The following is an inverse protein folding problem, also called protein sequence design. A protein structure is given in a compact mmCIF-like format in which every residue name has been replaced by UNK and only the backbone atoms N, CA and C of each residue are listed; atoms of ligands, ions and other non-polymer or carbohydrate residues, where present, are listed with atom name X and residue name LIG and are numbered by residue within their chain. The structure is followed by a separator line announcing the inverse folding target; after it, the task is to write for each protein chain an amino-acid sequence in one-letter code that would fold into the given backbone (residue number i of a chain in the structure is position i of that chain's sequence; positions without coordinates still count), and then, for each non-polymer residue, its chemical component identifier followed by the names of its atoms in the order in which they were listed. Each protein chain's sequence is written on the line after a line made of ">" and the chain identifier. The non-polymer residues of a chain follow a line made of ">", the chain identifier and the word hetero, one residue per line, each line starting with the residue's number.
data_IF_910331979975
#
_entry.id   IF_910331979975
#
_cell.length_a   1.000
_cell.length_b   1.000
_cell.length_c   1.000
_cell.angle_alpha   90.00
_cell.angle_beta   90.00
_cell.angle_gamma   90.00
#
_symmetry.space_group_name_H-M   'P 1'
#
loop_
_entity.id
_entity.type
_entity.pdbx_description
1 polymer ?
#
# COMPACT_ATOMS: atom_id res chain seq x y z
N UNK A 1 -30.00 -25.10 -58.11
CA UNK A 1 -28.68 -26.07 -56.86
C UNK A 1 -28.65 -25.17 -56.05
N UNK A 2 -29.01 -25.05 -54.98
CA UNK A 2 -29.12 -25.66 -53.83
C UNK A 2 -27.74 -25.27 -53.29
N UNK A 3 -27.61 -24.29 -52.22
CA UNK A 3 -26.71 -24.42 -50.82
C UNK A 3 -25.74 -25.85 -50.10
N UNK A 4 -25.14 -25.53 -49.40
CA UNK A 4 -24.68 -25.60 -47.87
C UNK A 4 -24.07 -25.27 -47.00
N UNK A 5 -23.97 -24.51 -45.82
CA UNK A 5 -23.54 -23.75 -45.09
C UNK A 5 -23.96 -25.03 -44.16
N UNK A 6 -22.81 -25.83 -43.73
CA UNK A 6 -22.56 -26.87 -42.72
C UNK A 6 -22.06 -25.60 -41.12
N UNK A 7 -23.63 -26.05 -40.46
CA UNK A 7 -22.96 -25.70 -38.99
C UNK A 7 -22.74 -27.02 -38.31
N UNK A 8 -22.12 -27.22 -37.70
CA UNK A 8 -22.13 -28.00 -36.78
C UNK A 8 -21.82 -27.97 -35.15
N UNK A 9 -23.08 -27.38 -34.49
CA UNK A 9 -23.65 -27.28 -33.07
C UNK A 9 -23.92 -28.51 -32.60
N UNK A 10 -23.27 -29.34 -31.75
CA UNK A 10 -23.53 -30.60 -31.04
C UNK A 10 -22.61 -30.55 -29.51
N UNK A 11 -23.23 -29.45 -28.47
CA UNK A 11 -23.67 -30.89 -27.61
C UNK A 11 -23.34 -31.83 -27.17
N UNK A 12 -21.79 -31.76 -25.99
CA UNK A 12 -22.55 -33.30 -25.27
C UNK A 12 -22.33 -32.51 -23.67
N UNK A 13 -23.39 -32.40 -22.75
CA UNK A 13 -23.82 -32.31 -21.60
C UNK A 13 -24.75 -33.28 -20.86
N UNK A 14 -24.03 -33.98 -19.89
CA UNK A 14 -23.97 -35.09 -19.03
C UNK A 14 -22.77 -35.75 -18.59
N UNK A 15 -22.63 -35.91 -17.05
CA UNK A 15 -23.82 -35.98 -15.88
C UNK A 15 -22.50 -35.39 -14.52
N UNK A 16 -23.62 -34.61 -13.74
CA UNK A 16 -23.73 -34.74 -12.09
C UNK A 16 -24.14 -35.98 -11.85
N UNK A 17 -23.20 -37.00 -11.08
CA UNK A 17 -24.15 -38.22 -9.95
C UNK A 17 -22.80 -37.46 -8.68
N UNK A 18 -23.63 -36.63 -8.00
CA UNK A 18 -23.62 -36.82 -6.56
C UNK A 18 -22.92 -37.61 -5.73
N UNK A 19 -22.16 -37.12 -4.77
CA UNK A 19 -22.07 -37.07 -3.05
C UNK A 19 -20.68 -36.62 -2.65
N UNK A 20 -21.19 -35.24 -1.99
CA UNK A 20 -21.29 -35.60 -0.33
C UNK A 20 -20.33 -36.62 -0.16
N UNK A 21 -19.10 -36.30 0.98
CA UNK A 21 -19.05 -34.87 2.33
C UNK A 21 -17.36 -34.31 2.31
N UNK A 22 -17.06 -33.48 2.84
CA UNK A 22 -17.44 -32.95 4.04
C UNK A 22 -16.69 -31.20 3.59
N UNK A 23 -17.49 -30.37 4.74
CA UNK A 23 -17.40 -29.13 4.92
C UNK A 23 -16.41 -28.47 5.88
N UNK A 24 -15.23 -27.70 5.12
CA UNK A 24 -13.99 -27.26 5.56
C UNK A 24 -14.48 -25.39 6.08
N UNK A 25 -15.50 -25.12 7.09
CA UNK A 25 -16.15 -23.59 7.05
C UNK A 25 -15.07 -22.85 7.03
N UNK A 26 -14.96 -21.17 6.46
CA UNK A 26 -14.37 -20.35 6.48
C UNK A 26 -15.65 -18.89 6.20
N UNK A 27 -16.51 -18.90 6.85
CA UNK A 27 -17.22 -17.75 6.69
C UNK A 27 -16.93 -16.91 7.94
N UNK A 28 -16.53 -15.50 7.63
CA UNK A 28 -17.11 -14.15 6.97
C UNK A 28 -16.23 -13.31 7.55
N UNK A 29 -16.06 -11.89 6.93
CA UNK A 29 -15.47 -10.61 7.13
C UNK A 29 -16.72 -9.49 6.84
N UNK A 30 -17.76 -9.99 7.53
CA UNK A 30 -18.89 -8.67 7.49
C UNK A 30 -19.44 -8.18 8.19
N UNK A 31 -19.09 -7.04 9.09
CA UNK A 31 -19.30 -6.51 10.08
C UNK A 31 -19.65 -5.18 10.18
N UNK A 32 -20.47 -4.18 9.28
CA UNK A 32 -21.06 -3.02 9.70
C UNK A 32 -22.22 -2.67 10.66
N UNK A 33 -21.72 -2.48 12.22
CA UNK A 33 -23.03 -2.24 13.09
C UNK A 33 -22.80 -0.93 13.28
N UNK A 34 -23.59 -0.37 13.09
CA UNK A 34 -24.13 0.98 13.77
C UNK A 34 -24.79 1.01 14.95
N UNK A 35 -24.28 0.58 16.21
CA UNK A 35 -24.85 0.63 17.37
C UNK A 35 -24.95 1.99 18.31
N UNK A 36 -26.00 2.16 18.28
CA UNK A 36 -27.05 3.45 19.06
C UNK A 36 -26.36 3.91 20.20
N UNK A 37 -26.31 4.40 20.84
CA UNK A 37 -25.66 5.29 22.18
C UNK A 37 -27.03 4.35 23.24
N UNK A 38 -26.25 3.87 24.30
CA UNK A 38 -26.47 3.92 25.31
C UNK A 38 -25.88 3.70 26.68
N UNK A 39 -26.16 4.16 26.77
CA UNK A 39 -24.95 4.79 28.28
C UNK A 39 -24.98 3.29 29.42
N UNK A 40 -23.75 2.59 29.35
CA UNK A 40 -23.23 1.89 30.14
C UNK A 40 -21.55 2.30 30.80
N UNK A 41 -21.19 2.17 31.89
CA UNK A 41 -20.03 2.61 31.69
C UNK A 41 -18.82 2.50 31.47
N UNK A 42 -17.84 2.78 31.65
CA UNK A 42 -16.25 3.04 31.25
C UNK A 42 -15.95 1.24 32.21
N UNK A 43 -15.33 0.85 30.97
CA UNK A 43 -14.64 -0.94 31.49
C UNK A 43 -13.19 -0.43 32.02
N UNK A 44 -12.83 -0.25 33.44
CA UNK A 44 -11.98 0.17 33.98
C UNK A 44 -10.52 -0.96 33.75
N UNK A 45 -9.68 -0.35 33.20
CA UNK A 45 -8.56 -0.76 31.87
C UNK A 45 -7.76 -0.99 33.06
N UNK A 46 -7.36 -2.38 33.69
CA UNK A 46 -5.72 -2.60 34.21
C UNK A 46 -4.89 -2.08 33.66
N UNK A 47 -4.53 -1.14 33.66
CA UNK A 47 -3.02 -0.67 32.67
C UNK A 47 -2.06 -0.30 33.97
N UNK A 48 -0.94 -1.19 33.80
CA UNK A 48 0.23 -0.82 34.79
C UNK A 48 0.60 0.21 34.81
N UNK A 49 0.73 1.01 35.55
CA UNK A 49 1.31 2.04 35.56
C UNK A 49 2.75 2.95 34.93
N UNK A 50 3.25 1.85 34.70
CA UNK A 50 4.40 2.46 34.14
C UNK A 50 3.92 2.92 32.34
N UNK A 51 3.26 1.83 31.79
CA UNK A 51 2.58 2.21 30.46
C UNK A 51 1.56 3.29 30.11
N UNK A 52 1.18 3.77 31.43
CA UNK A 52 0.36 5.60 31.40
C UNK A 52 1.50 6.34 31.27
N UNK A 53 2.44 6.35 31.99
CA UNK A 53 3.47 7.19 32.23
C UNK A 53 4.19 7.89 31.04
N UNK A 54 4.38 6.30 29.63
CA UNK A 54 4.61 6.35 28.77
C UNK A 54 4.12 7.17 27.45
N UNK A 55 2.83 6.42 28.03
CA UNK A 55 1.78 7.11 26.58
C UNK A 55 1.75 8.55 26.90
N UNK A 56 1.75 8.89 28.21
CA UNK A 56 1.47 10.75 28.72
C UNK A 56 3.03 11.47 28.04
N UNK A 57 4.37 10.70 28.24
CA UNK A 57 5.14 11.18 27.81
C UNK A 57 5.17 11.64 26.03
N UNK A 58 4.78 10.59 25.69
CA UNK A 58 4.61 9.96 23.98
C UNK A 58 4.07 11.18 23.44
N UNK A 59 2.83 11.50 24.02
CA UNK A 59 1.33 12.27 23.62
C UNK A 59 2.25 13.63 23.32
N UNK A 60 2.63 13.99 24.51
CA UNK A 60 2.93 15.20 25.06
C UNK A 60 4.28 15.51 23.92
N UNK A 61 5.20 15.01 23.90
CA UNK A 61 6.46 15.03 22.84
C UNK A 61 5.70 14.87 21.59
N UNK A 62 5.17 14.19 21.30
CA UNK A 62 3.97 14.79 19.55
C UNK A 62 3.50 16.18 19.36
N UNK A 63 3.14 16.30 20.45
CA UNK A 63 2.37 18.06 20.64
C UNK A 63 3.26 18.70 20.20
N UNK A 64 4.22 18.70 21.10
CA UNK A 64 5.26 20.35 21.47
C UNK A 64 6.38 20.12 20.34
N UNK A 65 6.75 18.38 20.05
CA UNK A 65 8.14 18.15 19.19
C UNK A 65 7.81 18.22 17.72
N UNK A 66 7.06 17.17 17.28
CA UNK A 66 6.21 16.80 16.05
C UNK A 66 5.40 17.64 15.51
N UNK A 67 4.29 18.29 16.28
CA UNK A 67 3.71 19.71 16.09
C UNK A 67 2.16 18.78 15.43
N UNK A 68 1.68 17.73 16.28
CA UNK A 68 0.42 16.78 16.07
C UNK A 68 -0.66 18.04 16.81
N UNK A 69 -2.01 17.95 16.32
CA UNK A 69 -2.84 18.27 16.89
C UNK A 69 -3.31 17.41 18.10
N UNK A 70 -3.98 17.58 19.27
CA UNK A 70 -3.52 17.10 20.11
C UNK A 70 -4.86 15.57 19.90
N UNK A 71 -6.12 15.93 18.90
CA UNK A 71 -6.83 14.38 18.59
C UNK A 71 -5.86 13.67 17.89
N UNK A 72 -4.50 14.29 17.05
CA UNK A 72 -3.67 13.08 16.30
C UNK A 72 -2.87 12.36 16.97
N UNK A 73 -2.45 13.56 17.94
CA UNK A 73 -1.21 12.96 18.79
C UNK A 73 -2.23 11.86 19.81
N UNK A 74 -3.53 11.69 20.69
CA UNK A 74 -3.72 10.99 21.26
C UNK A 74 -3.77 9.73 20.03
N UNK A 75 -4.54 9.52 18.83
CA UNK A 75 -4.31 7.92 18.29
C UNK A 75 -3.02 7.81 17.85
N UNK A 76 -1.92 8.88 17.76
CA UNK A 76 -0.60 8.72 17.39
C UNK A 76 0.38 7.70 18.66
N UNK A 77 0.01 8.26 19.79
CA UNK A 77 0.53 7.59 21.32
C UNK A 77 0.01 6.19 21.35
N UNK A 78 -1.27 5.94 20.80
CA UNK A 78 -1.30 4.62 20.92
C UNK A 78 -0.53 3.25 20.19
N UNK A 79 -0.20 4.06 18.87
CA UNK A 79 1.08 3.43 18.38
C UNK A 79 2.06 3.49 18.17
N UNK A 80 2.55 4.14 19.51
CA UNK A 80 4.22 4.43 19.79
C UNK A 80 4.08 4.31 21.06
N UNK A 81 5.02 4.11 21.58
CA UNK A 81 5.37 4.23 23.29
C UNK A 81 7.44 4.63 23.15
N UNK A 82 7.29 5.55 24.37
CA UNK A 82 8.72 5.74 24.40
C UNK A 82 8.89 6.78 25.63
N UNK A 83 10.17 6.78 26.74
CA UNK A 83 10.01 7.51 27.65
C UNK A 83 11.28 8.85 26.94
N UNK A 84 11.94 8.64 25.86
CA UNK A 84 12.95 9.03 25.88
C UNK A 84 12.74 10.19 24.98
N UNK A 85 13.24 11.18 24.44
CA UNK A 85 13.16 11.98 23.08
C UNK A 85 14.43 12.10 22.16
N UNK A 86 15.67 11.14 22.97
CA UNK A 86 16.79 11.41 22.14
C UNK A 86 16.88 10.74 20.88
N UNK A 87 16.17 9.48 20.83
CA UNK A 87 15.90 8.81 19.30
C UNK A 87 14.77 9.34 18.12
N UNK A 88 13.90 9.81 19.30
CA UNK A 88 12.60 10.69 18.12
C UNK A 88 13.51 11.78 17.46
N UNK A 89 14.13 12.34 18.46
CA UNK A 89 14.58 13.64 17.79
C UNK A 89 15.67 13.33 16.81
N UNK A 90 17.03 12.29 17.01
CA UNK A 90 17.76 11.82 15.80
C UNK A 90 17.05 11.53 14.66
N UNK A 91 15.69 11.04 14.35
CA UNK A 91 15.06 10.82 13.28
C UNK A 91 14.15 11.90 12.80
N UNK A 92 13.76 13.01 13.72
CA UNK A 92 13.13 14.16 13.24
C UNK A 92 14.76 14.99 12.69
N UNK A 93 15.38 15.38 13.35
CA UNK A 93 16.74 15.65 12.63
C UNK A 93 17.22 15.37 11.60
N UNK A 94 17.16 13.85 11.27
CA UNK A 94 17.53 13.33 9.97
C UNK A 94 16.45 13.86 8.80
N UNK A 95 15.58 13.68 9.01
CA UNK A 95 14.50 14.34 8.24
C UNK A 95 14.74 15.76 7.63
N UNK A 96 15.16 16.65 8.95
CA UNK A 96 15.47 18.26 8.41
C UNK A 96 16.48 17.83 7.48
N UNK A 97 17.86 17.36 8.16
CA UNK A 97 18.94 17.14 7.13
C UNK A 97 18.42 16.71 5.20
N UNK A 98 17.52 15.83 5.48
CA UNK A 98 17.39 15.58 4.16
C UNK A 98 16.51 16.75 3.22
N UNK A 99 16.37 17.63 4.23
CA UNK A 99 15.23 18.45 3.32
C UNK A 99 13.53 18.53 3.64
N UNK A 100 13.31 17.77 4.00
CA UNK A 100 12.00 17.60 4.77
C UNK A 100 10.98 18.73 5.70
N UNK A 101 10.43 19.54 5.84
CA UNK A 101 9.32 20.82 6.33
C UNK A 101 9.31 19.79 7.16
N UNK A 102 8.80 20.99 7.98
CA UNK A 102 8.13 20.28 9.76
C UNK A 102 6.90 19.94 9.58
N UNK A 103 6.00 20.04 8.96
CA UNK A 103 4.64 19.81 8.23
C UNK A 103 4.54 18.45 7.63
N UNK A 104 5.46 18.34 6.76
CA UNK A 104 6.17 16.84 6.19
C UNK A 104 5.96 15.81 7.04
N UNK A 105 7.04 16.52 7.68
CA UNK A 105 7.57 14.87 9.12
C UNK A 105 6.43 14.91 10.13
N UNK A 106 5.20 15.96 10.00
CA UNK A 106 3.95 16.47 11.55
C UNK A 106 3.10 14.71 10.26
N UNK A 107 3.55 15.05 9.14
CA UNK A 107 2.18 14.36 8.47
C UNK A 107 2.74 13.15 8.48
N UNK A 108 4.15 12.66 8.21
CA UNK A 108 4.38 11.24 8.55
C UNK A 108 4.55 10.65 9.45
N UNK A 109 5.00 11.32 10.72
CA UNK A 109 4.61 10.77 11.94
C UNK A 109 3.43 10.53 12.34
N UNK A 110 2.13 11.22 12.11
CA UNK A 110 0.38 11.31 12.04
C UNK A 110 0.30 9.73 11.45
N UNK A 111 0.76 9.97 10.42
CA UNK A 111 0.44 8.57 9.51
C UNK A 111 0.98 7.37 10.31
N UNK A 112 1.80 7.12 10.40
CA UNK A 112 3.31 6.21 11.28
C UNK A 112 3.92 7.01 11.87
N UNK A 113 3.53 6.84 13.27
CA UNK A 113 4.16 6.91 14.32
C UNK A 113 5.21 6.25 14.79
N UNK A 114 5.48 5.24 14.81
CA UNK A 114 6.68 4.20 15.12
C UNK A 114 7.98 4.20 14.36
N UNK A 115 7.47 5.42 12.90
CA UNK A 115 8.92 5.92 12.66
C UNK A 115 9.89 6.32 13.72
N UNK A 116 9.18 7.07 14.77
CA UNK A 116 10.44 7.77 15.43
C UNK A 116 11.50 6.98 16.55
N UNK A 117 10.98 5.67 16.33
CA UNK A 117 11.88 4.54 16.83
C UNK A 117 12.25 3.54 15.63
N UNK A 118 12.72 4.01 14.69
CA UNK A 118 13.16 3.42 13.74
C UNK A 118 14.86 3.97 13.43
N UNK A 119 15.29 2.66 12.86
CA UNK A 119 17.20 2.96 12.61
C UNK A 119 17.06 3.37 12.07
N UNK A 120 18.15 4.86 11.80
CA UNK A 120 18.43 5.53 11.18
C UNK A 120 19.08 4.77 9.67
N UNK A 121 20.33 4.24 10.31
CA UNK A 121 21.24 3.90 9.26
C UNK A 121 20.62 2.64 8.43
N UNK A 122 20.31 1.56 9.44
CA UNK A 122 19.49 0.60 8.68
C UNK A 122 18.09 0.81 7.91
N UNK A 123 17.32 1.60 8.89
CA UNK A 123 15.98 1.89 7.90
C UNK A 123 15.54 2.50 7.12
N UNK A 124 16.30 4.00 7.42
CA UNK A 124 15.81 5.75 6.82
C UNK A 124 16.42 5.80 5.71
N UNK A 125 17.89 6.16 6.13
CA UNK A 125 19.05 6.07 5.10
C UNK A 125 18.54 5.26 4.00
N UNK A 126 18.82 4.39 4.33
CA UNK A 126 19.07 3.35 2.64
C UNK A 126 17.83 3.30 1.72
N UNK A 127 16.40 3.85 2.18
CA UNK A 127 15.30 4.34 1.57
C UNK A 127 15.25 5.57 0.85
N UNK A 128 15.93 6.48 1.63
CA UNK A 128 16.25 7.57 1.09
C UNK A 128 17.01 7.37 -0.31
N UNK A 129 18.24 6.97 0.12
CA UNK A 129 19.38 6.89 -0.84
C UNK A 129 19.29 5.98 -2.17
N UNK A 130 18.18 4.59 -2.04
CA UNK A 130 17.77 3.79 -3.09
C UNK A 130 16.66 4.74 -3.90
N UNK A 131 16.18 5.53 -3.03
CA UNK A 131 15.25 6.32 -4.32
C UNK A 131 15.82 7.42 -5.14
N UNK A 132 16.99 7.86 -4.40
CA UNK A 132 17.98 8.79 -5.34
C UNK A 132 19.07 8.26 -6.19
N UNK A 133 19.02 6.46 -6.13
CA UNK A 133 20.36 5.80 -6.48
C UNK A 133 19.19 5.04 -8.00
N UNK A 134 17.86 5.85 -8.09
CA UNK A 134 17.01 5.04 -9.32
C UNK A 134 16.89 6.24 -9.99
N UNK A 135 17.73 7.60 -9.61
CA UNK A 135 17.46 8.78 -10.72
C UNK A 135 15.90 9.54 -10.04
N UNK A 136 15.47 9.03 -8.75
CA UNK A 136 14.51 10.09 -8.23
C UNK A 136 15.34 11.64 -7.73
N UNK A 137 14.64 12.64 -7.96
CA UNK A 137 15.08 13.82 -7.50
C UNK A 137 14.99 13.99 -6.01
N UNK A 138 15.93 15.01 -5.34
CA UNK A 138 15.52 15.24 -3.80
C UNK A 138 14.17 16.02 -3.39
N UNK A 139 13.72 16.42 -3.97
CA UNK A 139 12.38 17.49 -3.99
C UNK A 139 11.42 16.22 -4.29
N UNK A 140 11.58 15.07 -5.05
CA UNK A 140 10.74 13.99 -5.27
C UNK A 140 10.92 12.97 -4.93
N UNK A 141 11.62 12.71 -4.04
CA UNK A 141 12.00 11.81 -2.61
C UNK A 141 11.24 11.99 -1.74
N UNK A 142 11.51 13.34 -0.80
CA UNK A 142 10.69 13.83 -0.22
C UNK A 142 9.03 14.05 -0.29
N UNK A 143 8.43 14.19 -1.88
CA UNK A 143 7.36 14.32 -2.54
C UNK A 143 6.47 12.75 -1.97
N UNK A 144 7.36 11.92 -2.09
CA UNK A 144 7.01 10.35 -2.51
C UNK A 144 7.18 9.89 -0.57
N UNK A 145 7.59 9.73 0.38
CA UNK A 145 8.09 9.10 1.16
C UNK A 145 7.00 10.74 2.15
N UNK A 146 6.49 11.41 2.10
CA UNK A 146 5.51 12.26 2.36
C UNK A 146 3.88 11.72 2.74
N UNK A 147 3.96 11.50 0.86
CA UNK A 147 2.53 11.04 0.58
C UNK A 147 2.50 9.50 0.82
N UNK A 148 3.59 8.27 0.74
CA UNK A 148 3.58 7.32 1.05
C UNK A 148 4.53 6.77 2.87
N UNK A 149 4.26 7.02 3.87
CA UNK A 149 5.17 6.73 4.95
C UNK A 149 5.03 5.42 5.11
N UNK A 150 4.55 4.55 4.83
CA UNK A 150 4.23 3.14 4.69
C UNK A 150 5.67 2.32 3.64
N UNK A 151 6.04 2.97 2.62
CA UNK A 151 7.62 2.89 2.19
C UNK A 151 8.71 2.48 2.99
N UNK A 152 8.67 3.28 4.57
CA UNK A 152 9.23 2.92 5.53
C UNK A 152 9.54 1.37 5.87
N UNK A 153 7.95 0.57 6.16
CA UNK A 153 8.48 -0.49 6.56
C UNK A 153 8.54 -1.23 5.31
N UNK A 154 8.65 -1.18 4.30
CA UNK A 154 8.65 -2.01 3.36
C UNK A 154 10.38 -2.49 3.43
N UNK A 155 10.15 -3.77 2.74
CA UNK A 155 11.97 -4.18 2.77
C UNK A 155 12.25 -3.87 1.36
N UNK A 156 13.15 -3.21 1.53
CA UNK A 156 14.21 -3.09 0.11
C UNK A 156 14.44 -4.02 -0.38
N UNK A 157 14.97 -5.08 -0.48
CA UNK A 157 15.86 -5.89 -1.63
C UNK A 157 14.36 -7.00 -1.39
N UNK A 158 13.08 -7.45 -0.59
CA UNK A 158 11.85 -8.02 -0.88
C UNK A 158 11.10 -7.40 -1.30
N UNK A 159 10.96 -5.94 -1.51
CA UNK A 159 9.88 -5.39 -2.00
C UNK A 159 10.07 -4.07 -3.34
N UNK A 160 10.78 -3.24 -2.35
CA UNK A 160 11.42 -2.02 -3.43
C UNK A 160 11.33 -2.16 -4.84
N UNK A 161 12.82 -3.05 -4.62
CA UNK A 161 14.06 -3.46 -5.62
C UNK A 161 13.17 -4.21 -6.69
N UNK A 162 12.08 -5.72 -6.38
CA UNK A 162 11.40 -6.10 -7.35
C UNK A 162 10.20 -5.08 -8.22
N UNK A 163 9.83 -4.26 -7.13
CA UNK A 163 8.57 -3.33 -7.63
C UNK A 163 8.93 -2.45 -8.36
N UNK A 164 10.38 -1.79 -8.76
CA UNK A 164 11.47 -0.84 -9.79
C UNK A 164 11.32 -1.96 -10.71
N UNK A 165 11.80 -2.82 -10.89
CA UNK A 165 12.45 -3.52 -11.83
C UNK A 165 11.65 -3.96 -12.60
N UNK A 166 9.88 -4.50 -12.20
CA UNK A 166 8.84 -5.04 -12.73
C UNK A 166 8.51 -3.68 -13.33
N UNK A 167 7.64 -2.40 -13.13
CA UNK A 167 7.24 -1.15 -13.53
C UNK A 167 8.18 -1.22 -14.80
N UNK A 168 9.73 -0.75 -14.39
CA UNK A 168 10.70 -0.80 -15.61
C UNK A 168 10.25 -1.74 -16.81
N UNK A 169 10.12 -2.94 -16.35
CA UNK A 169 10.18 -3.95 -17.29
C UNK A 169 8.81 -3.67 -18.08
N UNK A 170 7.76 -3.14 -17.44
CA UNK A 170 6.56 -2.80 -18.21
C UNK A 170 6.36 -1.49 -19.42
N UNK A 171 6.72 -0.35 -18.57
CA UNK A 171 6.98 1.10 -18.74
C UNK A 171 8.24 0.99 -20.10
N UNK A 172 9.12 0.68 -20.03
CA UNK A 172 10.16 0.88 -20.56
C UNK A 172 11.02 2.17 -20.88
N UNK A 173 10.40 3.53 -19.85
CA UNK A 173 10.58 4.36 -19.97
C UNK A 173 10.69 5.11 -18.69
N UNK A 174 11.75 5.19 -17.63
CA UNK A 174 11.77 5.54 -16.66
C UNK A 174 11.42 6.67 -15.84
N UNK A 175 11.21 7.45 -16.80
CA UNK A 175 10.27 8.92 -16.49
C UNK A 175 8.55 8.46 -15.99
N UNK A 176 8.15 7.35 -16.75
CA UNK A 176 6.58 6.93 -15.92
C UNK A 176 7.03 6.42 -14.86
N UNK A 177 7.76 5.27 -14.52
CA UNK A 177 8.43 4.88 -13.73
C UNK A 177 8.27 5.61 -12.56
N UNK A 178 9.06 6.63 -12.39
CA UNK A 178 9.44 7.55 -11.30
C UNK A 178 7.97 8.56 -11.37
N UNK A 179 7.21 8.79 -12.34
CA UNK A 179 5.57 9.53 -11.94
C UNK A 179 4.84 8.54 -11.48
N UNK A 180 5.16 7.17 -11.38
CA UNK A 180 4.25 6.11 -10.56
C UNK A 180 4.13 6.31 -9.51
N UNK A 181 5.83 6.44 -8.86
CA UNK A 181 6.40 6.24 -7.60
C UNK A 181 5.32 7.71 -6.85
N UNK A 182 5.60 8.96 -7.74
CA UNK A 182 5.47 10.16 -7.03
C UNK A 182 3.40 10.19 -7.58
N UNK A 183 2.88 9.41 -7.90
CA UNK A 183 0.96 9.67 -7.71
C UNK A 183 0.33 8.61 -7.06
N UNK A 184 0.98 7.52 -6.89
CA UNK A 184 0.68 6.36 -6.16
C UNK A 184 0.73 5.83 -5.18
N UNK A 185 0.56 6.26 -3.79
CA UNK A 185 0.83 5.92 -2.65
C UNK A 185 0.03 4.25 -2.49
N UNK A 186 -0.71 4.10 -3.11
CA UNK A 186 -1.80 2.42 -3.13
C UNK A 186 -1.20 1.46 -4.06
N UNK A 187 0.25 2.20 -4.75
CA UNK A 187 0.39 0.84 -5.68
C UNK A 187 1.34 -0.01 -4.55
N UNK A 188 2.10 0.69 -3.83
CA UNK A 188 3.20 0.49 -2.86
C UNK A 188 2.35 -0.63 -1.33
N UNK A 189 1.07 -0.37 -1.27
CA UNK A 189 0.11 -1.08 -0.86
C UNK A 189 -0.24 -2.47 -1.52
N UNK A 190 0.10 -2.99 -2.53
CA UNK A 190 0.22 -4.04 -3.05
C UNK A 190 1.09 -4.52 -3.55
N UNK A 191 0.81 -5.88 -3.33
CA UNK A 191 2.11 -7.31 -3.82
C UNK A 191 2.04 -6.87 -5.38
N UNK A 192 3.00 -5.86 -5.82
CA UNK A 192 2.93 -5.95 -7.32
C UNK A 192 2.71 -7.06 -8.23
N UNK A 193 3.86 -8.18 -7.76
CA UNK A 193 4.55 -9.36 -7.76
C UNK A 193 3.42 -10.44 -7.96
N UNK A 194 2.59 -10.60 -7.22
CA UNK A 194 1.34 -11.30 -7.01
C UNK A 194 -0.21 -10.62 -7.60
N UNK A 195 0.37 -9.88 -7.68
CA UNK A 195 -0.99 -8.91 -8.46
C UNK A 195 -1.03 -8.33 -9.57
N UNK A 196 -0.47 -8.01 -9.98
CA UNK A 196 -0.01 -7.46 -11.03
C UNK A 196 0.19 -7.49 -12.27
N UNK A 197 1.75 -8.46 -11.94
CA UNK A 197 2.24 -9.41 -12.96
C UNK A 197 1.33 -10.63 -13.40
N UNK A 198 0.57 -11.38 -12.80
CA UNK A 198 -0.36 -12.39 -13.29
C UNK A 198 -0.96 -11.58 -14.64
N UNK A 199 -1.63 -10.70 -14.15
CA UNK A 199 -2.59 -9.98 -15.63
C UNK A 199 -1.64 -9.06 -16.56
N UNK A 200 -0.89 -8.76 -16.84
CA UNK A 200 0.46 -8.15 -17.06
C UNK A 200 0.29 -9.56 -18.47
N UNK A 201 0.92 -10.72 -17.66
CA UNK A 201 1.07 -11.95 -18.56
C UNK A 201 -0.02 -11.99 -18.84
N UNK A 202 -1.21 -12.26 -18.31
CA UNK A 202 -2.46 -12.81 -19.21
C UNK A 202 -2.58 -11.90 -20.39
N UNK A 203 -2.31 -10.81 -20.05
CA UNK A 203 -2.52 -9.47 -21.64
C UNK A 203 -1.54 -9.82 -22.64
N UNK A 204 -0.69 -10.03 -21.97
CA UNK A 204 0.75 -10.41 -23.39
C UNK A 204 0.49 -11.83 -23.50
N UNK A 205 -0.42 -12.81 -23.01
CA UNK A 205 -1.15 -14.02 -23.68
C UNK A 205 -2.10 -14.05 -24.70
N UNK A 206 -3.04 -12.51 -24.42
CA UNK A 206 -4.26 -12.26 -25.18
C UNK A 206 -3.80 -11.28 -26.54
N UNK A 207 -2.53 -11.37 -26.71
CA UNK A 207 -2.05 -10.08 -28.13
C UNK A 207 -1.79 -8.51 -27.21
N UNK A 208 -2.07 -8.61 -26.55
CA UNK A 208 -2.47 -6.96 -26.35
C UNK A 208 -0.94 -6.20 -26.22
N UNK A 209 -1.08 -5.39 -27.54
CA UNK A 209 -0.33 -4.33 -27.85
C UNK A 209 0.50 -3.81 -26.36
N UNK A 210 2.16 -3.79 -26.66
CA UNK A 210 2.66 -3.24 -25.12
C UNK A 210 2.61 -1.58 -25.14
N UNK A 211 1.69 -0.79 -25.83
CA UNK A 211 1.48 0.22 -25.88
C UNK A 211 0.24 0.27 -24.88
N UNK A 212 -0.78 -0.64 -25.44
CA UNK A 212 -2.22 -0.61 -24.28
C UNK A 212 -1.73 -1.08 -22.37
N UNK A 213 -0.70 -1.77 -22.54
CA UNK A 213 -0.56 -2.66 -21.10
C UNK A 213 0.45 -1.60 -20.83
N UNK A 214 1.15 -0.76 -20.95
CA UNK A 214 1.81 0.14 -20.62
C UNK A 214 0.82 1.53 -20.36
N UNK A 215 -0.15 1.69 -21.05
CA UNK A 215 -1.31 2.71 -20.85
C UNK A 215 -2.03 1.75 -19.50
N UNK A 216 -2.53 0.77 -19.55
CA UNK A 216 -2.76 0.28 -18.17
C UNK A 216 -2.48 0.40 -16.73
N UNK A 217 -0.98 -0.25 -16.96
CA UNK A 217 0.50 -0.01 -16.20
C UNK A 217 0.24 1.36 -15.43
N UNK A 218 0.12 2.43 -16.17
CA UNK A 218 0.53 3.57 -15.96
C UNK A 218 -1.04 4.12 -15.03
N UNK A 219 -2.12 3.86 -15.65
CA UNK A 219 -3.55 4.33 -15.37
C UNK A 219 -3.99 3.63 -13.82
N UNK A 220 -3.15 2.80 -13.38
CA UNK A 220 -3.45 1.90 -12.20
C UNK A 220 -3.79 2.59 -10.94
N UNK A 221 -3.90 3.82 -10.93
CA UNK A 221 -4.62 4.87 -10.02
C UNK A 221 -6.21 4.32 -9.57
N UNK A 222 -6.94 3.49 -10.48
CA UNK A 222 -8.50 3.10 -10.24
C UNK A 222 -8.61 2.07 -9.84
N UNK A 223 -7.73 1.17 -10.82
CA UNK A 223 -8.00 -0.53 -10.11
C UNK A 223 -7.31 -1.06 -9.33
N UNK A 224 -7.73 -0.21 -8.17
CA UNK A 224 -7.50 -1.51 -6.94
C UNK A 224 -8.48 -2.64 -6.91
N UNK A 225 -8.13 -3.93 -7.35
CA UNK A 225 -9.15 -5.02 -7.39
C UNK A 225 -8.92 -5.57 -8.87
N UNK A 226 -8.00 -5.49 -10.20
CA UNK A 226 -8.06 -6.11 -10.84
C UNK A 226 -7.30 -7.97 -10.67
N UNK A 227 -8.32 -8.34 -9.78
CA UNK A 227 -9.19 -10.29 -9.81
C UNK A 227 -9.13 -10.32 -11.27
N UNK A 228 -8.54 -11.28 -11.42
CA UNK A 228 -8.14 -12.15 -13.29
C UNK A 228 -10.20 -12.10 -14.04
N UNK A 229 -10.76 -12.48 -13.18
CA UNK A 229 -12.54 -11.88 -13.32
C UNK A 229 -13.07 -11.13 -14.09
N UNK A 230 -12.20 -9.56 -13.73
CA UNK A 230 -12.74 -8.59 -14.25
C UNK A 230 -12.09 -8.36 -16.08
N UNK A 231 -11.26 -9.07 -16.53
CA UNK A 231 -11.20 -8.56 -17.59
C UNK A 231 -11.45 -9.69 -19.00
N UNK A 232 -12.26 -10.83 -18.29
CA UNK A 232 -13.37 -11.39 -19.54
C UNK A 232 -14.44 -10.81 -19.58
N UNK A 233 -15.04 -9.68 -19.08
CA UNK A 233 -16.14 -9.06 -19.11
C UNK A 233 -15.74 -7.95 -19.91
N UNK A 234 -14.99 -7.66 -20.09
CA UNK A 234 -14.88 -6.36 -21.29
C UNK A 234 -14.47 -6.59 -22.64
N UNK A 235 -15.51 -7.53 -23.72
CA UNK A 235 -15.16 -7.54 -24.65
C UNK A 235 -15.69 -6.24 -25.53
N UNK A 236 -14.63 -5.45 -25.29
CA UNK A 236 -14.76 -4.15 -26.15
C UNK A 236 -13.53 -3.78 -26.28
N UNK A 237 -12.49 -4.07 -26.51
CA UNK A 237 -11.09 -3.68 -26.49
C UNK A 237 -10.95 -4.53 -27.99
N UNK A 238 -11.57 -5.06 -29.40
CA UNK A 238 -11.11 -5.36 -30.48
C UNK A 238 -12.36 -4.61 -31.63
N UNK A 239 -11.62 -3.42 -31.56
CA UNK A 239 -12.48 -2.34 -33.00
C UNK A 239 -11.24 -1.41 -33.39
#
# INVERSE_FOLDING_TARGET
>A
MSVMFGFLCSRQLLALKHRRTHLGFLQQNGFFIVKSFTSVGLPESNQKPDEEKKHSFAMSYLINSCGLPAKSAILASQRVLFQSPERPDSVLNLFKENGFSNDQISHIVRKHPPILLSDLEKTLLPKIELLRSIGVSSSDVITILTSNPFLFKSSIKKYLIPCYDFLKSVLLVDEKVLKIFKRSSRFFLSNVTNTIAPNIALLRQLGAPPSTISFLAFSLRRYVGWKTCNILTSNSFVS
#
